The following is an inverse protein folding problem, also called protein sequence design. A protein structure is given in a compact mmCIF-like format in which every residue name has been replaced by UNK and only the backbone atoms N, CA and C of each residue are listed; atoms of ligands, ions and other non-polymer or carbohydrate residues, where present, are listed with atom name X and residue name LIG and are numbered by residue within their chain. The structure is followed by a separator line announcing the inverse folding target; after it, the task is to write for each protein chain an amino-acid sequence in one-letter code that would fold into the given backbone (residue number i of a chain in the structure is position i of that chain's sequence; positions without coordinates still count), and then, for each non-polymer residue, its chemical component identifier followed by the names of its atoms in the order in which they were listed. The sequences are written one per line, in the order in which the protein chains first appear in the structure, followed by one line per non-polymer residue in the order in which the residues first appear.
data_IF_012233908620
#
_entry.id   IF_012233908620
#
_cell.length_a   1.000
_cell.length_b   1.000
_cell.length_c   1.000
_cell.angle_alpha   90.00
_cell.angle_beta   90.00
_cell.angle_gamma   90.00
#
_symmetry.space_group_name_H-M   'P 1'
#
loop_
_entity.id
_entity.type
_entity.pdbx_description
1 polymer ?
#
# COMPACT_ATOMS: atom_id res chain seq x y z
N UNK A 1 -12.31 -17.15 -26.54
CA UNK A 1 -11.13 -17.00 -26.44
C UNK A 1 -10.67 -18.20 -25.41
N UNK A 2 -9.92 -19.27 -25.90
CA UNK A 2 -9.13 -20.08 -25.52
C UNK A 2 -8.68 -19.87 -24.57
N UNK A 3 -8.90 -20.38 -23.09
CA UNK A 3 -7.58 -20.19 -22.25
C UNK A 3 -6.19 -20.87 -22.55
N UNK A 4 -5.16 -20.12 -23.11
CA UNK A 4 -3.84 -21.26 -22.76
C UNK A 4 -3.99 -21.31 -21.21
N UNK A 5 -3.11 -22.75 -21.15
CA UNK A 5 -3.07 -22.54 -19.86
C UNK A 5 -1.73 -21.78 -19.86
N UNK A 6 -1.93 -20.87 -19.47
CA UNK A 6 -1.26 -19.47 -18.59
C UNK A 6 -1.37 -19.46 -17.26
N UNK A 7 -0.15 -19.90 -16.90
CA UNK A 7 0.30 -19.47 -15.50
C UNK A 7 -0.84 -18.67 -14.81
N UNK A 8 -0.99 -18.20 -13.92
CA UNK A 8 -1.56 -17.46 -12.97
C UNK A 8 -0.36 -17.40 -12.12
N UNK A 9 0.02 -16.16 -12.39
CA UNK A 9 1.34 -15.50 -11.86
C UNK A 9 0.88 -14.55 -10.96
N UNK A 10 1.18 -14.44 -9.58
CA UNK A 10 0.52 -13.34 -8.57
C UNK A 10 1.94 -12.74 -7.99
N UNK A 11 1.83 -11.57 -8.66
CA UNK A 11 3.25 -10.91 -8.26
C UNK A 11 2.97 -9.97 -6.55
N UNK A 12 4.04 -10.16 -6.06
CA UNK A 12 4.18 -9.85 -4.26
C UNK A 12 4.97 -8.92 -4.15
N UNK A 13 4.98 -7.66 -3.76
CA UNK A 13 5.61 -6.54 -3.10
C UNK A 13 5.91 -6.18 -1.78
N UNK A 14 6.28 -6.76 -0.61
CA UNK A 14 6.60 -6.38 0.56
C UNK A 14 6.81 -5.06 0.76
N UNK A 15 6.02 -4.44 1.32
CA UNK A 15 6.33 -2.48 1.57
C UNK A 15 6.72 -2.26 2.96
N UNK A 16 6.49 -3.63 4.08
CA UNK A 16 7.03 -3.15 5.35
C UNK A 16 5.19 -3.29 6.31
N UNK A 17 5.65 -3.56 7.26
CA UNK A 17 4.54 -3.24 8.47
C UNK A 17 2.85 -4.14 7.69
N UNK A 18 2.62 -4.95 6.93
CA UNK A 18 1.45 -5.67 6.47
C UNK A 18 1.45 -5.11 5.39
N UNK A 19 2.18 -3.97 4.82
CA UNK A 19 2.07 -3.66 3.79
C UNK A 19 2.34 -4.22 2.49
N UNK A 20 1.67 -4.76 1.58
CA UNK A 20 1.65 -5.94 0.57
C UNK A 20 0.88 -4.65 -1.14
N UNK A 21 1.48 -5.03 -1.87
CA UNK A 21 0.68 -5.10 -3.12
C UNK A 21 0.71 -5.98 -3.95
N UNK A 22 -0.58 -7.27 -4.11
CA UNK A 22 -0.86 -8.19 -4.81
C UNK A 22 -1.29 -7.70 -6.17
N UNK A 23 -0.28 -7.69 -7.53
CA UNK A 23 -0.99 -7.63 -8.71
C UNK A 23 -0.66 -8.70 -9.36
N UNK A 24 -1.78 -8.88 -10.40
CA UNK A 24 -1.95 -9.87 -11.47
C UNK A 24 -2.82 -9.26 -12.59
N UNK A 25 -1.79 -9.65 -13.77
CA UNK A 25 -2.57 -9.28 -15.05
C UNK A 25 -2.91 -7.50 -14.84
N UNK A 26 -1.41 -6.97 -14.37
CA UNK A 26 -2.23 -5.53 -14.65
C UNK A 26 -2.49 -4.64 -13.47
N UNK A 27 -3.56 -5.54 -12.53
CA UNK A 27 -4.44 -4.79 -11.74
C UNK A 27 -3.82 -4.75 -10.31
N UNK A 28 -4.02 -4.45 -9.36
CA UNK A 28 -3.31 -4.27 -7.81
C UNK A 28 -4.41 -4.04 -7.01
N UNK A 29 -4.27 -5.07 -5.64
CA UNK A 29 -4.72 -4.22 -4.49
C UNK A 29 -3.51 -4.32 -3.88
N UNK A 30 -3.71 -2.87 -2.84
CA UNK A 30 -2.88 -2.92 -1.70
C UNK A 30 -3.21 -3.16 -0.10
N UNK A 31 -2.54 -3.44 0.32
CA UNK A 31 -2.70 -4.01 1.86
C UNK A 31 -2.26 -3.24 3.05
N UNK A 32 -2.92 -2.69 4.36
CA UNK A 32 -2.24 -2.27 5.32
C UNK A 32 -1.39 -0.87 4.88
N UNK A 33 -1.53 0.28 4.37
CA UNK A 33 -1.03 1.30 4.12
C UNK A 33 0.19 1.83 5.32
N UNK A 34 1.08 1.94 5.52
CA UNK A 34 2.24 2.73 6.43
C UNK A 34 3.52 2.79 5.76
N UNK A 35 3.39 4.26 5.41
CA UNK A 35 4.80 4.79 4.99
C UNK A 35 5.06 6.17 5.95
N UNK A 36 3.88 6.43 6.57
CA UNK A 36 4.65 7.39 7.85
C UNK A 36 5.41 6.90 9.26
N UNK A 37 5.78 5.54 9.48
CA UNK A 37 6.27 5.48 10.21
C UNK A 37 6.33 6.03 11.24
N UNK A 38 5.15 6.14 12.56
CA UNK A 38 5.17 6.67 13.27
C UNK A 38 5.66 5.75 14.81
N UNK A 39 6.92 5.88 15.03
CA UNK A 39 7.20 4.96 16.33
C UNK A 39 6.62 4.73 16.87
N UNK A 40 6.11 4.05 17.87
CA UNK A 40 5.35 3.86 19.29
C UNK A 40 5.74 4.73 20.32
N UNK A 41 7.05 4.66 20.40
CA UNK A 41 7.44 5.82 21.45
C UNK A 41 7.29 7.00 21.44
N UNK A 42 7.07 7.97 19.95
CA UNK A 42 6.72 9.09 19.60
C UNK A 42 5.45 8.91 19.22
N UNK A 43 4.22 8.12 20.27
CA UNK A 43 2.60 8.11 20.24
C UNK A 43 2.58 9.31 21.06
N UNK A 44 2.54 9.47 21.71
CA UNK A 44 2.72 10.37 22.96
C UNK A 44 2.20 11.41 21.88
N UNK A 45 1.05 12.18 21.41
CA UNK A 45 0.75 13.03 20.45
C UNK A 45 -0.26 12.51 19.84
N UNK A 46 -0.59 13.58 18.57
CA UNK A 46 -1.40 13.51 17.34
C UNK A 46 -0.80 12.48 16.20
N UNK A 47 -1.37 11.43 16.22
CA UNK A 47 -1.48 10.67 14.88
C UNK A 47 -1.37 11.29 13.22
N UNK A 48 -0.10 11.22 12.70
CA UNK A 48 -0.39 12.22 11.81
C UNK A 48 0.33 11.27 10.36
N UNK A 49 -0.23 11.44 9.40
CA UNK A 49 0.39 11.45 7.87
C UNK A 49 1.23 12.16 7.87
N UNK A 50 2.49 11.58 6.88
CA UNK A 50 3.85 12.72 6.41
C UNK A 50 3.93 12.75 4.90
N UNK A 51 3.46 13.39 4.27
CA UNK A 51 3.27 13.59 2.86
C UNK A 51 4.86 13.37 2.25
N UNK A 52 5.78 14.08 2.72
CA UNK A 52 7.20 13.73 2.93
C UNK A 52 7.90 12.03 2.69
N UNK A 53 6.98 11.43 3.90
CA UNK A 53 7.12 10.06 3.49
C UNK A 53 6.54 9.42 2.73
N UNK A 54 5.59 9.81 2.49
CA UNK A 54 4.30 9.07 1.50
C UNK A 54 5.35 9.31 0.06
N UNK A 55 5.57 10.68 -0.06
CA UNK A 55 6.14 10.80 -1.42
C UNK A 55 7.75 10.09 -1.80
N UNK A 56 8.76 10.27 -0.85
CA UNK A 56 10.09 8.97 -1.13
C UNK A 56 9.63 7.88 -1.13
N UNK A 57 8.38 7.26 -0.31
CA UNK A 57 8.23 5.45 -0.68
C UNK A 57 7.69 5.63 -2.26
N UNK A 58 6.22 6.21 -2.22
CA UNK A 58 5.66 6.52 -3.85
C UNK A 58 7.01 6.11 -4.54
N UNK A 59 8.15 6.94 -5.12
CA UNK A 59 9.34 7.34 -5.75
C UNK A 59 9.88 5.84 -6.24
N UNK A 60 10.00 4.97 -5.14
CA UNK A 60 10.45 4.17 -5.08
C UNK A 60 9.94 2.76 -5.60
N UNK A 61 8.28 2.94 -5.70
CA UNK A 61 6.95 1.94 -5.81
C UNK A 61 6.40 2.30 -7.29
N UNK A 62 6.36 3.37 -7.74
CA UNK A 62 5.37 4.25 -8.42
C UNK A 62 4.66 3.28 -9.00
N UNK A 63 5.26 2.61 -10.28
CA UNK A 63 4.56 1.49 -11.22
C UNK A 63 3.42 0.76 -10.38
N UNK A 64 3.87 0.19 -8.85
CA UNK A 64 2.88 -0.25 -8.46
C UNK A 64 1.73 -0.02 -7.73
N UNK A 65 2.31 1.28 -7.72
CA UNK A 65 1.07 2.32 -6.68
C UNK A 65 0.39 3.19 -7.70
N UNK A 66 0.30 3.25 -8.80
CA UNK A 66 -0.08 3.91 -10.30
C UNK A 66 -1.51 4.00 -9.70
N UNK A 67 -2.77 5.08 -9.69
CA UNK A 67 -3.96 4.94 -9.90
C UNK A 67 -4.35 4.29 -11.17
N UNK A 68 -4.19 4.05 -12.05
CA UNK A 68 -4.22 2.87 -13.37
C UNK A 68 -4.11 1.33 -12.87
N UNK A 69 -3.17 1.22 -12.00
CA UNK A 69 -3.03 -0.19 -11.20
C UNK A 69 -3.59 -0.71 -10.24
N UNK A 70 -3.46 -0.11 -9.08
CA UNK A 70 -4.10 -0.27 -7.80
C UNK A 70 -5.39 0.40 -7.77
N UNK A 71 -6.28 -1.54 -7.54
CA UNK A 71 -7.58 -0.68 -7.67
C UNK A 71 -8.59 -0.70 -6.06
N UNK A 72 -7.91 -1.14 -5.47
CA UNK A 72 -8.36 -0.78 -3.54
C UNK A 72 -7.19 -0.97 -2.87
N UNK A 73 -7.30 -0.63 -1.80
CA UNK A 73 -6.92 -0.61 -0.45
C UNK A 73 -7.54 -1.47 0.74
N UNK A 74 -6.91 -2.84 1.19
CA UNK A 74 -7.45 -3.40 1.90
C UNK A 74 -6.91 -3.08 3.50
N UNK A 75 -7.67 -3.00 4.20
CA UNK A 75 -7.27 -2.48 5.54
C UNK A 75 -8.06 -3.87 6.79
N UNK A 76 -6.50 -4.01 7.09
CA UNK A 76 -7.18 -5.41 8.19
C UNK A 76 -7.37 -5.39 9.18
N UNK A 77 -7.35 -4.16 10.18
CA UNK A 77 -7.90 -3.73 11.67
C UNK A 77 -7.59 -1.78 11.79
N UNK A 78 -8.22 -1.57 12.82
CA UNK A 78 -7.80 -0.22 13.10
C UNK A 78 -6.87 0.40 13.58
N UNK A 79 -5.97 -0.43 14.00
CA UNK A 79 -4.71 0.42 14.94
C UNK A 79 -4.25 1.36 13.98
N UNK A 80 -3.30 2.57 14.37
CA UNK A 80 -2.78 3.55 13.33
C UNK A 80 -1.93 2.92 12.42
N UNK A 81 -1.13 2.23 12.84
CA UNK A 81 -0.13 1.73 11.33
C UNK A 81 -0.91 0.99 10.42
N UNK A 82 -1.98 0.81 10.28
CA UNK A 82 -2.32 0.07 9.44
C UNK A 82 -3.89 1.15 8.89
N UNK A 83 -4.15 2.38 9.45
CA UNK A 83 -5.09 3.35 9.15
C UNK A 83 -5.05 4.69 8.83
N UNK A 84 -3.73 4.90 9.37
CA UNK A 84 -3.28 6.53 9.59
C UNK A 84 -3.07 7.16 8.07
N UNK A 85 -2.85 6.51 7.55
CA UNK A 85 -1.77 6.98 6.04
C UNK A 85 -2.95 6.69 5.20
N UNK A 86 -3.86 6.63 5.31
CA UNK A 86 -5.14 6.04 3.80
C UNK A 86 -5.80 7.86 3.19
N UNK A 87 -5.83 8.40 4.29
CA UNK A 87 -6.37 9.77 3.89
C UNK A 87 -5.23 10.16 2.44
N UNK A 88 -4.07 10.17 2.39
CA UNK A 88 -2.85 10.11 1.58
C UNK A 88 -2.69 9.21 -0.05
N UNK A 89 -3.50 8.15 0.30
CA UNK A 89 -3.64 7.54 -0.80
C UNK A 89 -4.97 7.85 -1.83
N UNK A 90 -5.97 8.26 -1.19
CA UNK A 90 -7.23 8.58 -1.72
C UNK A 90 -7.06 10.39 -1.82
N UNK A 91 -6.14 11.03 -2.04
CA UNK A 91 -5.98 12.60 -2.32
C UNK A 91 -5.30 11.89 -4.08
#
# INVERSE_FOLDING_TARGET
PILKEGKRELNLVYLGSGNLVLEQNGEAVLTDPFFSNQKLLNLPGKIKSSSGQYNSWKTNYEYFLSPSVVKAGLVSHTHYDHAMDLPLLLE
#
